data_IF_721646352180
#
_entry.id   IF_721646352180
#
_cell.length_a   1.000
_cell.length_b   1.000
_cell.length_c   1.000
_cell.angle_alpha   90.00
_cell.angle_beta   90.00
_cell.angle_gamma   90.00
#
_symmetry.space_group_name_H-M   'P 1'
#
loop_
_entity.id
_entity.type
_entity.pdbx_description
1 polymer ?
#
# COMPACT_ATOMS: atom_id res chain seq x y z
N UNK A 1 3.07 -5.99 -24.41
CA UNK A 1 2.59 -4.91 -23.87
C UNK A 1 3.35 -3.85 -24.47
N UNK A 2 2.30 -2.67 -24.65
CA UNK A 2 3.39 -1.14 -24.99
C UNK A 2 3.87 -0.88 -24.05
N UNK A 3 4.91 -0.02 -24.23
CA UNK A 3 5.65 0.71 -23.13
C UNK A 3 4.50 1.48 -22.64
N UNK A 4 3.83 1.76 -21.19
CA UNK A 4 3.39 2.63 -20.45
C UNK A 4 3.99 3.87 -20.84
N UNK A 5 3.13 4.71 -20.50
CA UNK A 5 3.42 6.44 -20.63
C UNK A 5 3.88 6.22 -18.32
N UNK A 6 2.75 6.14 -18.05
CA UNK A 6 2.67 5.92 -16.37
C UNK A 6 2.28 4.29 -15.97
N UNK A 7 2.99 4.57 -15.00
CA UNK A 7 3.05 3.17 -13.72
C UNK A 7 2.60 3.50 -12.50
N UNK A 8 1.95 2.67 -12.38
CA UNK A 8 1.36 2.48 -10.55
C UNK A 8 1.56 1.03 -9.91
N UNK A 9 2.27 1.51 -9.10
CA UNK A 9 2.90 0.21 -8.34
C UNK A 9 1.52 -0.07 -7.30
N UNK A 10 1.23 -0.92 -6.49
CA UNK A 10 0.97 -1.18 -5.31
C UNK A 10 1.94 -1.23 -4.14
N UNK A 11 2.11 -1.70 -2.80
CA UNK A 11 3.55 -1.89 -1.86
C UNK A 11 3.56 -3.22 -1.55
N UNK A 12 2.46 -3.53 -1.02
CA UNK A 12 2.73 -4.83 -0.24
C UNK A 12 3.06 -6.45 -1.03
N UNK A 13 4.14 -7.08 -1.25
CA UNK A 13 4.35 -7.90 -2.17
C UNK A 13 4.75 -7.78 -3.70
N UNK A 14 4.89 -6.32 -3.60
CA UNK A 14 5.45 -5.64 -4.85
C UNK A 14 6.45 -4.71 -5.01
N UNK A 15 6.26 -3.75 -3.80
CA UNK A 15 7.38 -2.51 -4.10
C UNK A 15 8.60 -3.74 -2.65
N UNK A 16 7.67 -4.23 -1.77
CA UNK A 16 8.20 -4.39 -0.32
C UNK A 16 7.70 -5.81 -0.26
N UNK A 17 8.46 -6.42 0.59
CA UNK A 17 8.12 -7.69 1.08
C UNK A 17 8.35 -7.52 3.04
N UNK A 18 7.81 -8.30 3.95
CA UNK A 18 8.22 -7.87 5.47
C UNK A 18 8.32 -9.16 6.37
N UNK A 19 8.66 -8.73 7.50
CA UNK A 19 8.72 -9.59 8.60
C UNK A 19 7.55 -8.99 9.18
N UNK A 20 6.46 -10.12 9.60
CA UNK A 20 5.27 -10.07 10.25
C UNK A 20 5.84 -10.45 11.61
N UNK A 21 5.41 -9.77 12.61
CA UNK A 21 5.48 -10.01 14.45
C UNK A 21 4.02 -9.86 14.63
N UNK A 22 3.48 -10.29 15.85
CA UNK A 22 2.15 -10.39 16.45
C UNK A 22 1.92 -9.11 16.33
N UNK A 23 1.01 -8.33 15.51
CA UNK A 23 0.00 -7.47 15.72
C UNK A 23 -0.47 -7.04 17.00
N UNK A 24 -0.58 -7.69 18.13
CA UNK A 24 -0.22 -7.19 19.46
C UNK A 24 0.65 -6.08 20.38
N UNK A 25 2.21 -6.49 19.86
CA UNK A 25 2.78 -5.46 19.87
C UNK A 25 3.14 -3.98 19.59
N UNK A 26 1.86 -3.17 18.50
CA UNK A 26 1.53 -2.35 18.74
C UNK A 26 0.54 -1.81 19.25
N UNK A 27 -0.50 -3.09 19.58
CA UNK A 27 -1.27 -2.27 21.37
C UNK A 27 -0.32 -2.21 22.51
N UNK A 28 0.65 -3.30 22.58
CA UNK A 28 1.62 -2.93 23.96
C UNK A 28 2.58 -1.77 23.51
N UNK A 29 2.85 -1.30 22.92
CA UNK A 29 3.12 0.15 22.43
C UNK A 29 2.44 1.10 22.69
N UNK A 30 0.94 1.14 22.10
CA UNK A 30 0.23 2.05 22.60
C UNK A 30 -0.25 2.04 24.21
N UNK A 31 -0.35 1.23 24.90
CA UNK A 31 -0.43 0.64 26.32
C UNK A 31 0.59 1.53 27.03
N UNK A 32 1.60 0.66 26.48
CA UNK A 32 2.82 1.26 27.51
C UNK A 32 3.51 2.76 27.22
N UNK A 33 3.77 3.65 26.03
CA UNK A 33 4.28 4.61 25.65
C UNK A 33 3.02 5.65 25.32
N UNK A 34 2.23 5.17 24.88
CA UNK A 34 0.81 6.30 24.20
C UNK A 34 -0.28 6.81 25.08
N UNK A 35 -1.19 5.85 26.03
CA UNK A 35 -2.26 6.05 26.55
C UNK A 35 -1.96 6.32 27.53
N UNK A 36 -3.30 6.64 28.26
CA UNK A 36 -2.68 7.13 30.01
C UNK A 36 -4.31 5.85 30.49
N UNK A 37 -4.12 4.51 29.95
CA UNK A 37 -4.23 3.78 30.26
C UNK A 37 -4.71 3.47 31.82
N UNK A 38 -6.14 2.79 32.76
CA UNK A 38 -5.72 2.82 33.86
C UNK A 38 -6.09 1.27 34.61
N UNK A 39 -6.32 0.76 33.25
CA UNK A 39 -7.14 -1.19 33.82
C UNK A 39 -5.69 -1.79 33.37
N UNK A 40 -5.80 -2.80 34.00
CA UNK A 40 -4.78 -4.03 33.80
C UNK A 40 -4.14 -4.04 31.95
N UNK A 41 -3.46 -4.65 31.88
CA UNK A 41 -2.83 -4.83 30.20
C UNK A 41 -3.88 -6.16 29.78
N UNK A 42 -4.51 -6.99 30.73
CA UNK A 42 -5.14 -8.05 30.21
C UNK A 42 -6.55 -7.33 29.75
N UNK A 43 -6.77 -6.92 30.61
CA UNK A 43 -8.38 -5.87 30.66
C UNK A 43 -8.13 -5.04 29.02
N UNK A 44 -7.23 -4.39 29.16
CA UNK A 44 -6.81 -3.32 27.68
C UNK A 44 -7.12 -4.46 26.41
N UNK A 45 -6.38 -5.27 26.93
CA UNK A 45 -6.03 -6.15 25.37
C UNK A 45 -7.42 -7.04 25.29
N UNK A 46 -8.11 -7.23 25.99
CA UNK A 46 -9.36 -7.84 26.24
C UNK A 46 -10.35 -6.67 25.16
N UNK A 47 -10.48 -5.50 25.33
CA UNK A 47 -11.13 -4.42 25.09
C UNK A 47 -10.63 -4.23 23.28
N UNK A 48 -9.34 -4.10 23.50
CA UNK A 48 -8.70 -3.43 21.41
C UNK A 48 -8.94 -4.77 21.11
N UNK A 49 -9.15 -6.01 21.39
CA UNK A 49 -9.08 -7.31 20.48
C UNK A 49 -10.36 -7.51 19.68
N UNK A 50 -11.55 -6.28 20.41
CA UNK A 50 -13.00 -6.22 19.85
C UNK A 50 -12.86 -5.55 18.06
N UNK A 51 -12.05 -4.45 18.33
CA UNK A 51 -11.50 -3.99 17.07
C UNK A 51 -11.20 -5.11 15.79
N UNK A 52 -10.62 -6.06 16.19
CA UNK A 52 -10.16 -6.62 14.86
C UNK A 52 -11.00 -7.29 14.47
N UNK A 53 -12.17 -7.90 14.97
CA UNK A 53 -13.23 -8.48 14.41
C UNK A 53 -14.15 -7.03 13.37
N UNK A 54 -14.24 -5.47 13.76
CA UNK A 54 -14.26 -4.84 12.62
C UNK A 54 -13.52 -4.39 11.65
N UNK A 55 -12.03 -4.33 11.68
CA UNK A 55 -11.31 -4.34 11.04
C UNK A 55 -10.97 -5.59 10.19
N UNK A 56 -11.15 -6.89 10.30
CA UNK A 56 -11.55 -8.20 9.59
C UNK A 56 -12.77 -7.73 8.32
N UNK A 57 -13.88 -6.96 8.80
CA UNK A 57 -15.18 -6.80 8.07
C UNK A 57 -15.00 -6.03 6.99
N UNK A 58 -14.12 -5.62 6.91
CA UNK A 58 -13.11 -4.49 5.39
C UNK A 58 -13.11 -5.08 4.44
N UNK A 59 -12.23 -6.84 4.60
CA UNK A 59 -12.45 -7.83 3.39
C UNK A 59 -13.45 -8.16 2.98
N UNK A 60 -14.94 -7.58 3.59
CA UNK A 60 -16.27 -8.28 3.14
C UNK A 60 -17.16 -6.99 2.32
N UNK A 61 -16.29 -6.44 1.99
CA UNK A 61 -16.83 -4.30 1.45
C UNK A 61 -15.85 -3.82 1.10
N UNK A 62 -15.98 -3.26 0.34
CA UNK A 62 -15.33 -2.05 -0.56
C UNK A 62 -14.48 -0.85 0.29
N UNK A 63 -14.99 -0.83 1.59
CA UNK A 63 -14.32 0.06 2.82
C UNK A 63 -13.31 -0.12 2.81
N UNK A 64 -12.39 1.15 3.42
CA UNK A 64 -11.32 1.28 4.48
C UNK A 64 -11.39 1.67 5.85
N UNK A 65 -10.76 1.04 6.72
CA UNK A 65 -11.24 1.22 7.94
C UNK A 65 -9.41 2.43 8.42
N UNK A 66 -9.80 2.96 8.97
CA UNK A 66 -8.89 4.04 9.14
C UNK A 66 -8.11 3.87 10.59
N UNK A 67 -6.33 3.49 10.57
CA UNK A 67 -6.40 3.36 11.70
C UNK A 67 -6.15 4.99 12.78
N UNK A 68 -6.20 5.91 11.89
CA UNK A 68 -6.06 6.92 12.48
C UNK A 68 -7.38 7.49 13.14
N UNK A 69 -8.47 6.47 12.92
CA UNK A 69 -9.78 7.12 13.49
C UNK A 69 -10.00 5.94 14.46
N UNK A 70 -9.24 4.75 14.72
CA UNK A 70 -8.90 4.07 15.69
C UNK A 70 -7.98 4.69 16.53
N UNK A 71 -7.45 5.32 16.49
CA UNK A 71 -6.07 5.90 17.29
C UNK A 71 -6.72 7.18 18.08
N UNK A 72 -7.56 7.67 16.95
CA UNK A 72 -8.34 8.95 17.76
C UNK A 72 -9.48 8.85 18.88
N UNK A 73 -10.23 7.36 18.66
CA UNK A 73 -11.45 6.47 19.49
C UNK A 73 -10.11 6.23 20.66
N UNK A 74 -9.44 5.65 20.80
CA UNK A 74 -8.68 5.22 21.70
C UNK A 74 -8.06 6.43 22.93
N UNK A 75 -7.42 7.35 22.18
CA UNK A 75 -7.05 8.92 22.38
C UNK A 75 -8.30 9.16 23.39
N UNK A 76 -9.55 9.71 23.00
CA UNK A 76 -10.72 10.19 23.65
C UNK A 76 -10.91 9.25 25.02
N UNK A 77 -10.76 8.24 24.46
CA UNK A 77 -10.90 6.89 25.43
C UNK A 77 -10.28 7.04 27.09
N UNK A 78 -8.61 6.79 26.80
CA UNK A 78 -8.09 7.07 27.75
C UNK A 78 -6.91 8.20 27.94
N UNK A 79 -7.20 8.96 26.63
CA UNK A 79 -6.02 10.24 26.93
C UNK A 79 -4.67 9.94 26.51
N UNK A 80 -3.55 11.12 25.93
CA UNK A 80 -2.39 10.73 25.75
C UNK A 80 -1.55 11.25 27.23
N UNK A 81 -0.30 10.37 27.48
CA UNK A 81 -0.07 10.32 27.92
C UNK A 81 2.00 10.92 27.03
N UNK A 82 2.11 11.48 25.92
CA UNK A 82 3.02 11.60 25.38
C UNK A 82 2.48 12.91 24.26
N UNK A 83 3.69 13.20 23.67
CA UNK A 83 3.58 14.53 22.79
C UNK A 83 4.04 14.33 21.29
N UNK A 84 3.81 12.95 21.17
CA UNK A 84 4.13 12.82 19.62
C UNK A 84 3.06 12.97 19.22
N UNK A 85 3.12 13.46 17.95
CA UNK A 85 1.78 13.58 16.62
C UNK A 85 1.14 12.04 16.33
N UNK A 86 -0.02 11.95 15.74
CA UNK A 86 -0.93 11.19 15.35
C UNK A 86 -0.03 10.19 14.39
N UNK A 87 0.69 10.90 13.32
CA UNK A 87 1.37 9.91 12.46
C UNK A 87 2.57 9.83 12.66
N UNK A 88 3.10 10.21 14.33
CA UNK A 88 4.50 9.50 14.75
C UNK A 88 4.14 8.17 15.84
N UNK A 89 2.89 8.39 16.22
CA UNK A 89 1.87 7.02 16.87
C UNK A 89 1.66 6.03 16.01
N UNK A 90 1.01 6.39 14.93
CA UNK A 90 0.93 5.61 13.78
C UNK A 90 2.08 4.57 13.16
N UNK A 91 3.26 5.49 12.99
CA UNK A 91 4.42 4.83 12.44
C UNK A 91 4.98 4.09 13.68
N UNK A 92 4.90 4.61 14.64
CA UNK A 92 5.93 3.48 15.47
C UNK A 92 4.93 2.61 15.84
N UNK A 93 3.61 2.50 15.60
CA UNK A 93 2.75 1.28 16.46
C UNK A 93 2.93 0.44 14.89
N UNK A 94 2.86 0.61 13.67
CA UNK A 94 3.51 -0.24 12.51
C UNK A 94 5.00 -0.56 12.29
N UNK A 95 5.68 -0.06 13.21
CA UNK A 95 6.81 -0.83 12.94
C UNK A 95 7.14 -1.22 14.14
N UNK A 96 6.58 -1.36 15.17
CA UNK A 96 6.50 -2.46 16.49
C UNK A 96 6.00 -3.73 15.80
N UNK A 97 5.65 -4.09 15.22
CA UNK A 97 4.94 -5.45 14.72
C UNK A 97 5.61 -5.59 12.97
N UNK A 98 6.09 -4.61 12.16
CA UNK A 98 6.47 -4.97 11.11
C UNK A 98 7.45 -4.34 10.51
N UNK A 99 8.83 -5.00 9.75
CA UNK A 99 10.22 -4.58 9.53
C UNK A 99 9.49 -5.00 7.54
N UNK A 100 9.77 -3.89 7.03
CA UNK A 100 9.68 -3.81 5.65
C UNK A 100 11.32 -4.24 4.97
N UNK A 101 11.48 -4.82 3.83
CA UNK A 101 12.04 -5.24 2.94
C UNK A 101 12.09 -4.99 1.97
N UNK A 102 13.01 -4.34 0.93
CA UNK A 102 12.85 -4.41 -0.94
C UNK A 102 12.12 -5.63 -1.15
N UNK A 103 11.81 -6.00 -2.09
CA UNK A 103 11.69 -7.02 -3.10
C UNK A 103 12.89 -7.21 -3.84
N UNK A 104 12.82 -8.84 -4.27
CA UNK A 104 14.03 -8.40 -5.33
C UNK A 104 14.22 -8.27 -6.09
N UNK A 105 15.69 -7.24 -6.93
CA UNK A 105 15.43 -6.75 -8.16
C UNK A 105 14.73 -5.58 -8.00
N UNK A 106 13.48 -5.24 -7.05
CA UNK A 106 12.73 -4.45 -7.13
C UNK A 106 13.80 -2.70 -7.79
N UNK A 107 14.22 -2.37 -7.00
CA UNK A 107 15.15 -1.23 -7.56
C UNK A 107 15.99 -1.21 -9.10
N UNK A 108 16.68 -2.45 -10.00
CA UNK A 108 16.64 -2.50 -11.10
C UNK A 108 15.35 -1.88 -11.63
N UNK A 109 14.52 -2.04 -11.61
CA UNK A 109 13.14 -1.83 -12.84
C UNK A 109 12.94 -0.48 -12.11
N UNK A 110 12.97 0.03 -10.74
CA UNK A 110 12.59 1.71 -10.69
C UNK A 110 13.67 2.84 -11.21
N UNK A 111 14.77 2.20 -11.09
CA UNK A 111 15.89 2.98 -12.00
C UNK A 111 15.68 2.62 -13.77
N UNK A 112 15.54 1.80 -14.32
CA UNK A 112 14.98 1.42 -15.39
C UNK A 112 14.08 2.88 -15.95
N UNK A 113 13.06 2.34 -15.08
CA UNK A 113 11.90 3.25 -15.64
C UNK A 113 12.01 5.23 -14.97
N UNK A 114 13.05 5.12 -14.41
CA UNK A 114 13.35 6.68 -14.24
C UNK A 114 14.13 7.12 -15.33
N UNK A 115 14.92 6.10 -15.73
CA UNK A 115 15.99 6.38 -16.89
C UNK A 115 15.29 6.68 -18.26
N UNK A 116 14.22 5.89 -17.86
CA UNK A 116 13.15 6.41 -19.61
C UNK A 116 12.15 7.45 -18.70
N UNK A 117 12.48 7.88 -18.22
CA UNK A 117 11.46 9.24 -17.73
C UNK A 117 9.72 8.90 -17.33
N UNK A 118 9.61 7.49 -17.47
CA UNK A 118 8.23 7.68 -16.64
C UNK A 118 8.02 7.56 -15.14
N UNK A 119 6.93 8.74 -15.25
CA UNK A 119 6.20 9.20 -14.13
C UNK A 119 6.16 7.62 -13.18
N UNK A 120 6.27 7.16 -11.66
CA UNK A 120 5.99 6.63 -10.80
C UNK A 120 4.95 6.82 -9.77
N UNK A 121 3.89 6.06 -10.12
CA UNK A 121 2.88 6.17 -8.55
C UNK A 121 2.47 5.03 -7.34
N UNK A 122 1.76 5.62 -7.02
CA UNK A 122 2.07 4.15 -5.84
C UNK A 122 0.08 3.95 -4.94
N UNK A 123 -0.36 3.41 -5.48
CA UNK A 123 -1.52 2.84 -4.62
C UNK A 123 -1.75 1.82 -3.88
N UNK A 124 -1.64 2.18 -2.73
CA UNK A 124 -1.75 0.98 -1.75
C UNK A 124 -3.31 0.63 -1.07
N UNK A 125 -3.78 -0.84 -0.68
CA UNK A 125 -4.21 -0.97 0.04
C UNK A 125 -4.01 -1.42 1.77
N UNK A 126 -3.86 -0.51 2.21
CA UNK A 126 -3.53 0.04 3.80
C UNK A 126 -5.02 0.91 4.95
N UNK A 127 -4.66 0.34 6.20
CA UNK A 127 -5.67 0.91 6.64
C UNK A 127 -5.06 2.20 7.64
N UNK A 128 -3.19 2.42 6.75
CA UNK A 128 -2.63 3.29 7.83
C UNK A 128 -2.16 4.11 6.57
N UNK A 129 -2.22 5.18 7.10
CA UNK A 129 -2.35 6.75 6.06
C UNK A 129 -0.98 6.82 5.54
N UNK A 130 -1.41 7.60 4.32
CA UNK A 130 -0.36 7.72 3.18
C UNK A 130 0.76 8.81 3.95
N UNK A 131 0.89 8.78 5.10
CA UNK A 131 2.31 9.12 5.49
C UNK A 131 2.98 8.41 6.33
N UNK A 132 2.45 6.99 6.58
CA UNK A 132 2.89 5.97 7.39
C UNK A 132 3.99 5.22 5.74
N UNK A 133 2.62 5.15 5.02
CA UNK A 133 3.25 4.41 3.73
C UNK A 133 4.57 5.29 3.14
N UNK A 134 4.48 6.43 3.23
CA UNK A 134 5.69 7.47 2.32
C UNK A 134 6.71 6.53 3.02
N UNK A 135 6.79 7.12 4.72
CA UNK A 135 7.33 7.05 5.48
C UNK A 135 8.60 5.47 5.39
N UNK A 136 7.43 4.23 5.76
CA UNK A 136 8.17 3.15 4.82
C UNK A 136 8.56 2.96 3.46
N UNK A 137 8.21 3.66 2.39
CA UNK A 137 9.11 3.48 1.23
C UNK A 137 10.39 4.04 1.60
N UNK A 138 10.41 5.46 2.42
CA UNK A 138 11.81 6.42 2.70
C UNK A 138 12.39 5.36 3.45
N UNK A 139 12.49 4.30 4.62
CA UNK A 139 13.32 3.53 5.59
C UNK A 139 13.67 2.55 4.43
N UNK A 140 13.31 2.02 3.49
CA UNK A 140 13.89 1.19 2.63
C UNK A 140 14.36 1.80 1.26
N UNK A 141 14.43 3.08 1.53
CA UNK A 141 15.43 4.36 0.51
C UNK A 141 14.90 4.36 -1.13
N UNK A 142 13.44 4.18 -1.53
CA UNK A 142 12.84 3.94 -2.47
C UNK A 142 11.57 5.07 -2.89
N UNK A 143 11.62 5.27 -1.74
CA UNK A 143 10.57 7.20 -1.98
C UNK A 143 10.55 8.01 -2.87
N UNK A 144 12.24 8.61 -3.78
CA UNK A 144 12.58 9.32 -4.02
C UNK A 144 12.02 8.77 -5.89
N UNK A 145 11.56 7.71 -5.86
CA UNK A 145 11.19 7.34 -7.43
C UNK A 145 9.80 7.90 -7.52
N UNK A 146 8.67 8.14 -6.85
CA UNK A 146 7.63 8.53 -6.77
C UNK A 146 7.11 9.66 -6.80
N UNK A 147 6.47 10.16 -7.48
CA UNK A 147 5.66 11.28 -7.88
C UNK A 147 4.46 11.29 -6.64
N UNK A 148 3.68 10.33 -6.76
CA UNK A 148 3.14 10.47 -5.59
C UNK A 148 2.61 9.03 -4.97
N UNK A 149 2.15 8.72 -3.60
CA UNK A 149 1.79 7.90 -3.16
C UNK A 149 -0.05 8.48 -2.62
N UNK A 150 -0.66 7.37 -2.58
CA UNK A 150 -2.04 7.37 -1.95
C UNK A 150 -2.29 6.03 -1.53
N UNK A 151 -2.53 6.02 0.19
CA UNK A 151 -2.82 4.55 0.96
C UNK A 151 -4.04 4.88 0.89
N UNK A 152 -5.26 3.48 0.89
CA UNK A 152 -6.54 3.36 1.21
C UNK A 152 -6.59 4.12 2.94
N UNK A 153 -5.82 4.02 3.13
CA UNK A 153 -6.18 4.29 4.82
C UNK A 153 -6.62 5.98 5.17
N UNK A 154 -6.41 6.60 3.90
CA UNK A 154 -7.06 8.17 4.18
C UNK A 154 -7.92 8.57 3.41
N UNK A 155 -8.57 7.32 2.37
CA UNK A 155 -9.97 7.45 1.75
C UNK A 155 -10.56 6.40 2.55
N UNK A 156 -12.53 6.85 1.95
CA UNK A 156 -13.14 6.01 2.37
C UNK A 156 -13.34 4.47 2.01
N UNK A 157 -12.73 4.02 0.77
CA UNK A 157 -12.65 3.10 0.14
C UNK A 157 -11.58 2.60 -0.46
N UNK A 158 -11.08 1.16 -0.87
CA UNK A 158 -10.07 0.74 -0.90
C UNK A 158 -10.00 -0.52 -2.20
N UNK A 159 -9.13 -0.80 -2.69
CA UNK A 159 -8.99 -1.57 -4.08
C UNK A 159 -10.09 -3.37 -3.80
N UNK A 160 -10.83 -3.79 -4.66
CA UNK A 160 -10.89 -3.48 -6.18
C UNK A 160 -11.91 -2.41 -6.52
N UNK A 161 -12.63 -1.42 -5.44
CA UNK A 161 -13.30 -0.80 -5.35
C UNK A 161 -12.49 0.45 -6.75
N UNK A 162 -13.07 0.47 -8.12
CA UNK A 162 -12.69 1.45 -8.89
C UNK A 162 -12.42 3.20 -8.69
N UNK A 163 -13.25 3.39 -7.62
CA UNK A 163 -13.46 4.46 -6.87
C UNK A 163 -12.01 5.18 -6.53
N UNK A 164 -10.56 4.32 -6.06
CA UNK A 164 -9.71 4.52 -5.36
C UNK A 164 -8.66 4.72 -6.90
N UNK A 165 -8.77 4.42 -7.54
CA UNK A 165 -7.87 4.19 -9.07
C UNK A 165 -8.84 5.31 -9.51
N UNK A 166 -9.87 5.73 -9.80
CA UNK A 166 -10.49 7.28 -10.81
C UNK A 166 -9.49 8.46 -9.86
N UNK A 167 -8.85 8.69 -8.67
CA UNK A 167 -7.66 9.69 -8.08
C UNK A 167 -6.98 9.90 -9.07
N UNK A 168 -6.39 8.85 -9.64
CA UNK A 168 -5.31 9.19 -10.15
C UNK A 168 -5.69 9.31 -11.78
N UNK A 169 -6.67 7.80 -12.09
CA UNK A 169 -6.85 8.38 -13.38
C UNK A 169 -7.83 9.76 -14.19
N UNK A 170 -8.44 10.42 -12.94
CA UNK A 170 -9.11 11.64 -13.12
C UNK A 170 -7.77 13.10 -13.49
N UNK A 171 -6.51 12.72 -12.86
CA UNK A 171 -5.44 13.27 -12.86
C UNK A 171 -4.31 12.89 -14.04
N UNK A 172 -4.44 12.04 -14.79
CA UNK A 172 -3.81 11.53 -15.77
C UNK A 172 -4.50 11.90 -16.99
N UNK A 173 -5.81 12.14 -16.57
CA UNK A 173 -6.80 12.29 -18.10
C UNK A 173 -6.30 14.12 -18.28
N UNK A 174 -6.18 14.64 -17.33
CA UNK A 174 -5.86 16.71 -17.35
C UNK A 174 -4.04 15.85 -17.79
N UNK A 175 -3.73 15.61 -17.81
CA UNK A 175 -2.12 15.49 -18.26
C UNK A 175 -2.08 15.08 -19.92
N UNK A 176 -3.54 14.58 -20.54
CA UNK A 176 -3.42 13.89 -21.63
C UNK A 176 -3.19 12.97 -21.80
N UNK A 177 -3.53 11.69 -20.55
CA UNK A 177 -2.69 10.36 -20.35
C UNK A 177 -3.94 9.77 -20.84
N UNK A 178 -3.56 8.53 -21.59
CA UNK A 178 -5.45 8.18 -21.64
C UNK A 178 -5.26 6.98 -20.99
N UNK A 179 -6.56 6.01 -20.59
CA UNK A 179 -6.15 4.69 -19.44
C UNK A 179 -5.45 3.72 -19.83
N UNK A 180 -5.44 3.66 -20.81
CA UNK A 180 -4.56 2.59 -22.32
C UNK A 180 -3.34 2.69 -21.82
N UNK A 181 -2.87 3.45 -21.49
CA UNK A 181 -1.57 4.08 -21.78
C UNK A 181 -0.77 4.24 -19.95
N UNK A 182 -1.40 3.55 -18.87
CA UNK A 182 -1.33 3.22 -17.59
C UNK A 182 -1.04 2.05 -17.46
N UNK A 183 -0.28 1.59 -16.27
CA UNK A 183 -0.69 0.09 -16.32
C UNK A 183 0.18 0.15 -14.91
N UNK A 184 -0.56 -0.57 -14.17
CA UNK A 184 -0.71 -1.34 -12.51
C UNK A 184 0.01 -1.86 -12.57
N UNK A 185 0.79 -2.20 -11.38
CA UNK A 185 1.51 -3.82 -11.24
C UNK A 185 1.41 -3.61 -9.95
N UNK A 186 1.12 -5.08 -9.59
CA UNK A 186 0.95 -5.26 -7.85
C UNK A 186 0.85 -7.40 -7.82
N UNK A 187 0.41 -7.68 -6.77
CA UNK A 187 0.88 -9.19 -6.58
C UNK A 187 -0.51 -9.89 -6.50
N UNK A 188 -1.72 -9.47 -6.30
CA UNK A 188 -2.73 -9.92 -5.89
C UNK A 188 -4.04 -9.58 -7.07
N UNK A 189 -4.27 -10.97 -7.67
CA UNK A 189 -5.28 -10.84 -8.87
C UNK A 189 -6.87 -10.26 -8.44
N UNK A 190 -7.07 -10.56 -7.23
CA UNK A 190 -8.48 -9.65 -7.51
C UNK A 190 -8.15 -8.44 -7.34
N UNK A 191 -7.01 -7.72 -5.82
CA UNK A 191 -7.48 -6.59 -5.71
C UNK A 191 -5.95 -5.75 -6.78
N UNK A 192 -5.15 -5.86 -7.87
CA UNK A 192 -4.70 -5.28 -8.31
C UNK A 192 -4.96 -5.84 -9.88
N UNK A 193 -5.51 -6.78 -10.17
CA UNK A 193 -5.76 -6.72 -11.73
C UNK A 193 -6.83 -6.93 -12.68
N UNK A 194 -7.68 -7.17 -11.53
CA UNK A 194 -9.35 -7.11 -12.19
C UNK A 194 -10.15 -5.97 -12.85
N UNK A 195 -9.69 -4.83 -11.21
CA UNK A 195 -10.08 -3.53 -11.54
C UNK A 195 -9.58 -2.31 -12.52
N UNK A 196 -8.09 -2.34 -12.71
CA UNK A 196 -6.83 -1.62 -13.71
C UNK A 196 -7.82 -2.52 -15.15
N UNK A 197 -7.96 -3.64 -15.59
CA UNK A 197 -8.19 -4.19 -16.72
C UNK A 197 -9.62 -4.05 -16.78
N UNK A 198 -10.47 -3.81 -16.15
CA UNK A 198 -11.87 -3.11 -16.28
C UNK A 198 -11.96 -2.03 -16.91
N UNK A 199 -10.79 -0.61 -16.18
CA UNK A 199 -10.76 0.42 -16.68
C UNK A 199 -10.07 0.77 -18.12
N UNK A 200 -9.97 -0.49 -18.52
CA UNK A 200 -8.74 -0.35 -19.68
C UNK A 200 -7.53 0.07 -20.04
N UNK A 201 -6.76 -0.17 -18.57
CA UNK A 201 -5.55 0.18 -18.04
C UNK A 201 -4.93 -1.25 -18.67
N UNK A 202 -3.60 -1.14 -18.82
CA UNK A 202 -2.86 -2.54 -18.84
C UNK A 202 -2.45 -2.68 -17.02
N UNK A 203 -1.95 -4.22 -17.10
CA UNK A 203 -1.81 -4.70 -15.83
C UNK A 203 -0.55 -5.65 -16.16
N UNK A 204 0.00 -5.62 -15.19
CA UNK A 204 0.94 -6.69 -14.42
C UNK A 204 0.90 -7.45 -13.34
N UNK A 205 0.65 -8.92 -13.22
CA UNK A 205 0.41 -9.61 -12.02
C UNK A 205 2.20 -9.95 -11.51
N UNK A 206 2.95 -9.87 -10.64
CA UNK A 206 3.90 -10.70 -10.05
C UNK A 206 3.58 -11.78 -9.13
N UNK A 207 3.79 -13.04 -9.56
CA UNK A 207 3.69 -13.94 -9.07
C UNK A 207 4.64 -15.15 -9.04
N UNK A 208 4.46 -16.07 -9.14
CA UNK A 208 5.54 -17.06 -9.22
C UNK A 208 6.02 -17.63 -10.45
N UNK A 209 5.09 -17.17 -11.62
CA UNK A 209 4.87 -17.54 -12.89
C UNK A 209 5.29 -16.24 -13.69
N UNK A 210 5.68 -16.99 -15.23
CA UNK A 210 5.88 -16.11 -16.19
C UNK A 210 4.88 -16.80 -17.42
N UNK A 211 3.51 -15.74 -17.63
CA UNK A 211 2.84 -16.32 -18.55
C UNK A 211 1.96 -15.26 -19.36
N UNK A 212 1.67 -15.18 -20.37
CA UNK A 212 0.99 -13.89 -20.99
C UNK A 212 -0.68 -14.25 -21.10
N UNK A 213 -1.22 -13.55 -20.32
CA UNK A 213 -2.57 -13.77 -20.71
C UNK A 213 -3.24 -12.42 -21.46
N UNK A 214 -4.30 -12.90 -22.27
CA UNK A 214 -4.89 -12.06 -23.39
C UNK A 214 -4.78 -10.06 -22.77
N UNK A 215 -5.42 -10.11 -21.64
CA UNK A 215 -5.17 -8.81 -20.68
C UNK A 215 -4.32 -8.37 -20.09
N UNK A 216 -3.97 -8.99 -19.64
CA UNK A 216 -2.30 -8.59 -18.69
C UNK A 216 -1.18 -9.81 -18.76
N UNK A 217 0.03 -9.31 -18.45
CA UNK A 217 1.19 -10.03 -18.04
C UNK A 217 1.45 -10.56 -17.02
N UNK A 218 1.47 -11.87 -16.56
CA UNK A 218 1.99 -12.51 -15.55
C UNK A 218 4.00 -12.50 -15.23
N UNK A 219 4.18 -12.24 -13.94
CA UNK A 219 5.65 -12.40 -14.06
C UNK A 219 6.35 -12.66 -13.00
N UNK A 220 7.28 -13.40 -12.97
CA UNK A 220 7.91 -14.43 -12.21
C UNK A 220 9.14 -13.46 -11.22
N UNK A 221 9.75 -12.62 -11.35
CA UNK A 221 10.45 -11.10 -11.59
C UNK A 221 10.55 -10.13 -12.37
N UNK A 222 11.17 -9.36 -11.01
CA UNK A 222 11.55 -7.94 -12.05
C UNK A 222 12.30 -8.30 -12.87
N UNK A 223 13.48 -8.80 -13.01
CA UNK A 223 14.54 -8.88 -14.12
C UNK A 223 13.31 -9.74 -15.61
N UNK A 224 12.83 -10.32 -15.44
CA UNK A 224 11.27 -10.98 -16.46
C UNK A 224 11.15 -9.73 -16.94
N UNK A 225 10.46 -9.12 -15.85
CA UNK A 225 9.37 -7.28 -16.37
C UNK A 225 10.84 -6.56 -17.11
N UNK A 226 12.14 -6.48 -16.72
CA UNK A 226 12.55 -5.63 -17.51
C UNK A 226 13.36 -6.17 -18.32
N UNK A 227 13.29 -7.59 -19.02
CA UNK A 227 13.73 -8.06 -20.30
C UNK A 227 12.01 -7.85 -21.63
N UNK A 228 10.93 -8.01 -21.00
CA UNK A 228 9.76 -7.40 -21.61
C UNK A 228 9.66 -6.86 -21.89
N UNK A 229 10.01 -5.63 -21.10
CA UNK A 229 10.16 -4.33 -21.51
C UNK A 229 11.03 -3.98 -22.60
N UNK A 230 12.07 -3.94 -22.40
CA UNK A 230 13.82 -3.52 -23.67
C UNK A 230 13.50 -4.49 -24.66
N UNK A 231 12.44 -5.61 -24.63
CA UNK A 231 12.03 -6.58 -26.32
C UNK A 231 10.97 -5.15 -26.79
N UNK A 232 10.14 -4.82 -26.12
CA UNK A 232 8.91 -4.01 -26.79
C UNK A 232 9.57 -2.49 -27.04
N UNK A 233 10.51 -2.15 -26.91
CA UNK A 233 11.10 -0.70 -27.35
C UNK A 233 11.24 -0.79 -28.76
#
# INVERSE_FOLDING_TARGET
MKLPKIIIFDVGGTIVSGKWQSFMKGYEYLYNEVLNVKETYEEYIEFVSNFFDIINQRDKCDLEFSFISLLNYLIDLYGLKTNLDLYEIEYNFYKSYYEATLMPDVVLLLDYLKDKNIPLYVLSNSMYSTNAVKRELRDVGVIGYFNQVISSGDHVVRKPSSLLFKLYLKKFDMMGVSQEEVCYIGNDPYFDINTPISLNMQAILISDKHCKHEKYLEIDSYKTLLKELKENE
#
